data_IF_635793715002
#
_entry.id   IF_635793715002
#
_cell.length_a   1.000
_cell.length_b   1.000
_cell.length_c   1.000
_cell.angle_alpha   90.00
_cell.angle_beta   90.00
_cell.angle_gamma   90.00
#
_symmetry.space_group_name_H-M   'P 1'
#
loop_
_entity.id
_entity.type
_entity.pdbx_description
1 polymer ?
#
# COMPACT_ATOMS: atom_id res chain seq x y z
N UNK A 1 17.96 5.89 25.85
CA UNK A 1 17.91 4.05 25.42
C UNK A 1 19.31 4.34 24.20
N UNK A 2 20.20 4.06 24.34
CA UNK A 2 21.70 4.14 22.83
C UNK A 2 21.23 3.35 21.95
N UNK A 3 20.77 3.57 20.62
CA UNK A 3 20.75 3.07 19.50
C UNK A 3 21.98 3.62 18.38
N UNK A 4 22.08 2.60 17.68
CA UNK A 4 22.72 2.40 16.44
C UNK A 4 22.07 2.41 15.07
N UNK A 5 22.68 2.91 14.52
CA UNK A 5 22.05 3.00 12.93
C UNK A 5 23.05 1.79 11.89
N UNK A 6 22.83 1.15 10.65
CA UNK A 6 23.73 0.30 10.06
C UNK A 6 23.25 0.01 8.69
N UNK A 7 24.31 -0.48 7.82
CA UNK A 7 23.18 -0.57 6.68
C UNK A 7 23.21 -1.95 5.88
N UNK A 8 22.13 -2.57 5.27
CA UNK A 8 21.67 -4.03 4.70
C UNK A 8 21.02 -3.09 3.36
N UNK A 9 20.88 -4.47 2.73
CA UNK A 9 20.70 -4.92 1.00
C UNK A 9 18.90 -3.78 0.99
N UNK A 10 18.47 -4.06 2.18
CA UNK A 10 16.82 -3.21 1.88
C UNK A 10 17.03 -1.46 2.87
N UNK A 11 18.10 -1.37 3.02
CA UNK A 11 17.91 0.13 3.50
C UNK A 11 19.06 0.54 4.87
N UNK A 12 18.75 1.41 4.89
CA UNK A 12 19.31 1.81 6.79
C UNK A 12 18.21 1.51 7.57
N UNK A 13 19.22 0.23 8.83
CA UNK A 13 17.98 -0.38 9.83
C UNK A 13 18.78 0.74 11.46
N UNK A 14 18.24 0.50 12.17
CA UNK A 14 18.61 0.53 13.18
C UNK A 14 17.98 0.05 14.42
N UNK A 15 18.99 -0.45 15.35
CA UNK A 15 18.45 -1.27 17.18
C UNK A 15 18.94 -0.32 18.28
N UNK A 16 17.55 -0.15 18.81
CA UNK A 16 17.97 0.07 20.02
C UNK A 16 17.72 -0.94 21.45
N UNK A 17 18.30 -0.29 22.27
CA UNK A 17 18.89 -1.48 23.58
C UNK A 17 18.96 -0.80 24.73
N UNK A 18 18.54 -1.81 26.15
CA UNK A 18 19.11 -1.91 27.42
C UNK A 18 19.67 -2.70 27.52
N UNK A 19 20.40 -2.78 28.56
CA UNK A 19 20.91 -4.00 29.72
C UNK A 19 20.39 -5.34 29.39
N UNK A 20 19.02 -5.66 29.31
CA UNK A 20 18.42 -6.68 28.99
C UNK A 20 17.99 -7.57 28.06
N UNK A 21 18.10 -6.22 26.51
CA UNK A 21 17.81 -6.59 25.34
C UNK A 21 17.35 -5.61 24.42
N UNK A 22 16.71 -6.29 23.29
CA UNK A 22 16.53 -4.92 22.05
C UNK A 22 15.61 -4.06 22.53
N UNK A 23 15.10 -3.16 22.48
CA UNK A 23 13.83 -2.54 23.08
C UNK A 23 13.27 -2.05 21.53
N UNK A 24 14.24 -1.64 20.62
CA UNK A 24 13.40 -1.38 19.72
C UNK A 24 14.53 -1.71 18.05
N UNK A 25 13.40 -2.17 17.15
CA UNK A 25 14.46 -2.54 15.91
C UNK A 25 13.32 -1.78 14.77
N UNK A 26 14.16 -0.75 13.65
CA UNK A 26 14.08 0.05 12.78
C UNK A 26 14.35 -0.38 11.74
N UNK A 27 13.38 -0.59 10.73
CA UNK A 27 13.28 -0.66 9.32
C UNK A 27 13.51 0.30 8.84
N UNK A 28 14.05 0.30 7.43
CA UNK A 28 14.59 1.70 6.79
C UNK A 28 13.04 2.51 6.48
N UNK A 29 13.51 3.33 6.50
CA UNK A 29 12.57 4.70 5.91
C UNK A 29 12.72 4.80 4.51
N UNK A 30 11.86 6.46 4.39
CA UNK A 30 12.67 6.61 2.99
C UNK A 30 13.96 6.96 3.13
N UNK A 31 14.89 7.48 3.68
CA UNK A 31 16.20 7.75 4.06
C UNK A 31 17.03 7.54 5.29
N UNK A 32 18.22 7.56 5.29
CA UNK A 32 18.88 7.51 6.42
C UNK A 32 18.37 8.56 7.63
N UNK A 33 18.24 9.32 7.44
CA UNK A 33 17.86 10.74 8.00
C UNK A 33 16.26 10.42 8.68
N UNK A 34 15.77 10.11 8.11
CA UNK A 34 14.17 9.68 8.18
C UNK A 34 14.58 8.73 9.11
N UNK A 35 15.08 7.99 8.95
CA UNK A 35 15.25 6.36 9.79
C UNK A 35 15.92 6.94 11.20
N UNK A 36 16.72 7.55 11.03
CA UNK A 36 17.50 8.11 12.48
C UNK A 36 16.31 8.67 13.23
N UNK A 37 15.65 9.74 12.73
CA UNK A 37 14.25 10.94 12.89
C UNK A 37 13.30 9.89 13.76
N UNK A 38 12.96 8.59 13.05
CA UNK A 38 12.50 7.60 13.65
C UNK A 38 12.96 6.36 14.46
N UNK A 39 13.72 6.56 14.67
CA UNK A 39 14.34 5.63 15.79
C UNK A 39 14.78 6.26 17.44
N UNK A 40 15.06 7.49 17.11
CA UNK A 40 15.26 8.29 17.73
C UNK A 40 13.73 8.89 18.49
N UNK A 41 12.57 9.33 17.94
CA UNK A 41 11.43 9.06 18.77
C UNK A 41 10.72 8.11 19.32
N UNK A 42 11.12 7.19 18.85
CA UNK A 42 10.78 5.67 19.65
C UNK A 42 11.79 5.19 20.82
N UNK A 43 13.10 5.23 20.32
CA UNK A 43 14.00 5.29 21.48
C UNK A 43 14.60 6.59 21.86
N UNK A 44 14.26 7.64 22.92
CA UNK A 44 15.05 8.95 23.08
C UNK A 44 16.32 8.32 23.73
N UNK A 45 17.20 9.04 23.21
CA UNK A 45 18.50 8.36 23.70
C UNK A 45 19.82 9.04 22.65
N UNK A 46 21.38 8.85 23.11
CA UNK A 46 21.90 9.25 22.52
C UNK A 46 22.36 7.96 21.19
N UNK A 47 22.60 8.50 19.93
CA UNK A 47 23.53 7.80 18.88
C UNK A 47 24.71 7.19 19.49
N UNK A 48 25.05 5.48 19.41
CA UNK A 48 26.32 5.05 19.90
C UNK A 48 27.04 5.02 19.05
N UNK A 49 28.23 5.22 19.09
CA UNK A 49 29.34 5.19 18.34
C UNK A 49 29.52 3.63 18.07
N UNK A 50 30.18 3.55 16.97
CA UNK A 50 30.66 1.62 16.60
C UNK A 50 31.47 1.18 17.59
N UNK A 51 32.64 2.33 18.56
CA UNK A 51 33.49 1.33 19.28
C UNK A 51 32.41 0.93 20.43
N UNK A 52 31.51 1.77 21.29
CA UNK A 52 30.55 1.94 22.42
C UNK A 52 29.95 0.60 22.33
N UNK A 53 29.10 0.23 21.24
CA UNK A 53 28.22 -0.61 20.89
C UNK A 53 28.17 -2.09 21.59
N UNK A 54 27.89 -2.94 22.45
CA UNK A 54 28.36 -3.95 23.32
C UNK A 54 28.62 -5.08 22.35
N UNK A 55 29.13 -6.12 22.56
CA UNK A 55 29.37 -6.94 21.60
C UNK A 55 28.29 -7.73 21.29
N UNK A 56 27.22 -8.49 22.32
CA UNK A 56 26.05 -8.66 21.72
C UNK A 56 25.10 -8.18 21.08
N UNK A 57 24.97 -6.71 20.92
CA UNK A 57 24.37 -5.99 19.83
C UNK A 57 25.12 -6.04 18.53
N UNK A 58 26.11 -5.60 18.56
CA UNK A 58 27.42 -5.94 17.30
C UNK A 58 26.95 -7.59 16.76
N UNK A 59 26.50 -8.29 17.09
CA UNK A 59 26.19 -10.30 16.68
C UNK A 59 24.75 -9.84 16.25
N UNK A 60 24.24 -8.75 17.03
CA UNK A 60 22.72 -8.94 16.35
C UNK A 60 22.10 -8.02 15.00
N UNK A 61 23.43 -7.28 14.91
CA UNK A 61 23.29 -6.54 14.14
C UNK A 61 23.72 -7.11 12.95
N UNK A 62 25.18 -8.05 12.57
CA UNK A 62 25.99 -9.08 11.92
C UNK A 62 24.58 -9.64 11.42
N UNK A 63 24.13 -11.06 11.93
CA UNK A 63 22.46 -11.87 11.86
C UNK A 63 21.30 -10.82 11.17
N UNK A 64 21.28 -9.68 11.61
CA UNK A 64 20.07 -8.98 10.85
C UNK A 64 20.66 -8.84 9.51
N UNK A 65 21.66 -8.22 9.68
CA UNK A 65 22.51 -7.78 8.50
C UNK A 65 22.62 -9.27 7.19
N UNK A 66 23.20 -9.90 7.48
CA UNK A 66 23.20 -11.44 6.76
C UNK A 66 21.53 -11.89 6.42
N UNK A 67 20.43 -11.93 7.39
CA UNK A 67 19.34 -12.22 7.31
C UNK A 67 18.63 -11.58 6.38
N UNK A 68 18.94 -10.15 6.87
CA UNK A 68 18.30 -9.19 5.04
C UNK A 68 19.24 -9.59 3.67
N UNK A 69 19.94 -10.28 3.94
CA UNK A 69 20.83 -10.11 2.79
C UNK A 69 20.84 -11.60 1.97
N UNK A 70 19.51 -12.22 2.22
CA UNK A 70 19.34 -13.17 1.81
C UNK A 70 19.95 -14.69 2.62
N UNK A 71 20.73 -14.15 3.01
CA UNK A 71 21.05 -15.76 3.89
C UNK A 71 20.06 -15.66 5.42
N UNK A 72 19.46 -16.71 5.62
CA UNK A 72 18.16 -16.84 6.80
C UNK A 72 18.97 -16.84 7.74
N UNK A 73 19.25 -16.15 8.68
CA UNK A 73 20.20 -16.64 10.01
C UNK A 73 18.25 -16.93 11.49
N UNK A 74 18.94 -17.61 11.86
CA UNK A 74 18.03 -17.59 13.53
C UNK A 74 18.31 -16.45 14.17
N UNK A 75 17.09 -15.42 14.50
CA UNK A 75 16.94 -14.43 15.14
C UNK A 75 16.27 -14.70 16.55
N UNK A 76 15.63 -15.73 16.74
CA UNK A 76 15.05 -16.27 18.55
C UNK A 76 16.19 -16.12 18.99
N UNK A 77 17.42 -16.04 19.50
CA UNK A 77 18.48 -15.91 19.70
C UNK A 77 19.10 -14.38 20.42
N UNK A 78 18.49 -13.36 19.55
CA UNK A 78 18.35 -12.03 20.47
C UNK A 78 17.86 -11.78 21.64
N UNK A 79 18.62 -11.07 22.42
CA UNK A 79 17.66 -10.97 23.65
C UNK A 79 16.55 -9.64 23.59
N UNK A 80 15.57 -9.72 23.94
CA UNK A 80 14.32 -8.79 24.07
C UNK A 80 13.93 -8.09 25.24
N UNK A 81 14.34 -6.96 25.56
CA UNK A 81 13.64 -6.38 26.51
C UNK A 81 12.46 -6.30 26.15
N UNK A 82 11.74 -6.93 27.11
CA UNK A 82 10.19 -7.20 27.02
C UNK A 82 9.38 -6.28 28.51
N UNK A 83 10.14 -5.34 29.03
CA UNK A 83 9.52 -4.81 30.15
C UNK A 83 8.88 -3.84 29.70
N UNK A 84 8.87 -2.77 28.99
CA UNK A 84 7.41 -2.42 28.65
C UNK A 84 6.39 -2.91 27.77
N UNK A 85 5.94 -4.19 27.60
CA UNK A 85 5.58 -5.40 26.61
C UNK A 85 4.37 -6.02 27.58
N UNK A 86 3.34 -5.99 27.27
CA UNK A 86 2.19 -6.85 27.74
C UNK A 86 2.65 -8.19 27.82
N UNK A 87 2.00 -9.15 28.94
CA UNK A 87 2.05 -10.13 29.31
C UNK A 87 1.94 -11.14 27.88
N UNK A 88 0.43 -10.34 27.76
CA UNK A 88 -0.07 -11.48 26.47
C UNK A 88 0.84 -10.96 25.11
N UNK A 89 1.29 -9.93 24.67
CA UNK A 89 2.04 -9.33 23.55
C UNK A 89 3.25 -10.53 24.05
N UNK A 90 3.84 -10.14 24.81
CA UNK A 90 5.21 -11.11 25.14
C UNK A 90 5.03 -12.91 24.41
N UNK A 91 3.86 -12.82 25.18
CA UNK A 91 4.16 -14.77 24.90
C UNK A 91 3.75 -14.58 23.43
N UNK A 92 3.18 -14.10 22.34
CA UNK A 92 3.02 -13.47 21.03
C UNK A 92 4.13 -13.56 20.52
N UNK A 93 5.22 -12.30 21.08
CA UNK A 93 6.28 -12.21 20.05
C UNK A 93 7.05 -13.34 20.66
N UNK A 94 7.38 -13.81 21.71
CA UNK A 94 8.00 -15.49 21.51
C UNK A 94 7.97 -16.55 21.03
N UNK A 95 6.74 -16.56 20.47
CA UNK A 95 6.36 -17.59 20.08
C UNK A 95 6.17 -17.17 18.05
N UNK A 96 6.23 -16.13 17.72
CA UNK A 96 6.52 -15.83 16.65
C UNK A 96 7.74 -15.86 16.27
N UNK A 97 8.75 -15.30 17.03
CA UNK A 97 10.26 -15.74 17.27
C UNK A 97 10.34 -16.76 16.50
N UNK A 98 10.07 -18.17 17.26
CA UNK A 98 10.01 -19.51 17.09
C UNK A 98 9.38 -19.80 15.68
N UNK A 99 9.38 -19.34 14.67
CA UNK A 99 8.44 -19.53 13.56
C UNK A 99 9.83 -18.91 12.21
N UNK A 100 10.58 -20.43 11.90
CA UNK A 100 11.26 -20.89 11.08
C UNK A 100 11.46 -19.93 9.71
N UNK A 101 12.75 -19.00 9.44
CA UNK A 101 12.52 -18.41 7.88
C UNK A 101 12.14 -18.96 6.87
N UNK A 102 11.18 -18.86 5.57
CA UNK A 102 10.72 -19.18 5.01
C UNK A 102 9.22 -20.01 5.14
N UNK A 103 8.85 -19.92 6.47
CA UNK A 103 7.32 -20.69 6.81
C UNK A 103 6.84 -19.51 7.43
N UNK A 104 5.35 -19.40 7.09
CA UNK A 104 4.32 -18.55 8.04
C UNK A 104 3.50 -19.21 8.70
N UNK A 105 2.68 -18.58 9.11
CA UNK A 105 1.78 -18.79 10.22
C UNK A 105 0.89 -17.73 10.47
N UNK A 106 -0.56 -18.62 10.62
CA UNK A 106 -1.80 -17.15 10.91
C UNK A 106 -1.96 -16.63 12.00
N UNK A 107 -2.97 -15.47 12.08
CA UNK A 107 -2.96 -15.21 13.38
C UNK A 107 -3.88 -16.08 14.21
N UNK A 108 -4.56 -16.85 13.56
CA UNK A 108 -5.28 -18.08 14.57
C UNK A 108 -4.18 -19.06 14.97
N UNK A 109 -3.18 -19.57 14.49
CA UNK A 109 -2.49 -20.42 14.65
C UNK A 109 -1.70 -19.75 15.88
N UNK A 110 -1.35 -18.57 14.98
CA UNK A 110 -0.48 -17.74 16.74
C UNK A 110 -1.12 -18.16 17.76
N UNK A 111 -2.39 -17.23 18.20
CA UNK A 111 -3.38 -17.01 19.12
C UNK A 111 -3.71 -18.38 19.72
N UNK A 112 -3.40 -19.53 19.20
CA UNK A 112 -3.92 -21.02 19.69
C UNK A 112 -2.64 -20.82 20.30
N UNK A 113 -1.27 -20.95 19.89
CA UNK A 113 0.17 -21.35 20.01
C UNK A 113 -0.09 -20.79 21.64
N UNK A 114 -0.48 -19.33 21.96
CA UNK A 114 -0.22 -18.92 23.00
C UNK A 114 -1.71 -18.88 24.25
N UNK A 115 -2.24 -19.96 23.68
CA UNK A 115 -3.30 -20.39 24.82
C UNK A 115 -4.49 -19.71 24.74
N UNK A 116 -4.58 -18.36 23.57
CA UNK A 116 -5.99 -17.85 23.22
C UNK A 116 -6.60 -18.14 21.88
N UNK A 117 -7.69 -19.55 22.50
CA UNK A 117 -8.23 -19.23 20.96
C UNK A 117 -9.70 -18.47 20.55
N UNK A 118 -9.58 -18.12 19.64
CA UNK A 118 -10.21 -17.21 18.82
C UNK A 118 -9.70 -15.79 18.82
N UNK A 119 -8.31 -15.52 19.90
CA UNK A 119 -7.66 -14.64 20.12
C UNK A 119 -7.17 -13.71 18.42
N UNK A 120 -7.40 -14.31 17.51
CA UNK A 120 -6.50 -13.72 16.38
C UNK A 120 -6.92 -12.25 16.06
N UNK A 121 -7.31 -11.52 16.47
CA UNK A 121 -7.71 -10.20 16.81
C UNK A 121 -6.60 -9.62 17.74
N UNK A 122 -6.57 -9.98 18.92
CA UNK A 122 -5.29 -9.79 19.96
C UNK A 122 -4.34 -9.94 19.98
N UNK A 123 -4.19 -10.53 18.68
CA UNK A 123 -2.77 -11.11 18.10
C UNK A 123 -2.27 -10.12 16.79
N UNK A 124 -3.47 -9.77 16.33
CA UNK A 124 -3.21 -8.69 14.86
C UNK A 124 -3.37 -7.28 15.94
N UNK A 125 -3.61 -7.01 17.24
CA UNK A 125 -3.35 -5.90 17.82
C UNK A 125 -1.55 -5.65 18.43
N UNK A 126 -1.45 -7.01 18.77
CA UNK A 126 0.20 -7.13 19.30
C UNK A 126 1.01 -7.03 18.01
N UNK A 127 0.70 -7.33 16.73
CA UNK A 127 1.48 -7.35 15.34
C UNK A 127 1.33 -5.64 14.88
N UNK A 128 0.70 -5.19 15.25
CA UNK A 128 0.64 -3.95 14.62
C UNK A 128 1.61 -3.31 15.53
N UNK A 129 1.52 -3.23 16.89
CA UNK A 129 2.80 -2.44 17.59
C UNK A 129 3.62 -3.05 18.30
N UNK A 130 4.30 -3.94 17.66
CA UNK A 130 5.74 -4.91 17.42
C UNK A 130 7.04 -4.09 17.57
N UNK A 131 7.51 -3.62 18.43
CA UNK A 131 9.03 -2.80 18.83
C UNK A 131 10.00 -3.53 17.80
N UNK A 132 9.71 -4.66 17.45
CA UNK A 132 11.26 -5.69 16.90
C UNK A 132 10.98 -5.94 15.90
N UNK A 133 10.34 -5.51 14.55
CA UNK A 133 10.65 -6.27 13.21
C UNK A 133 11.43 -7.43 12.83
N UNK A 134 11.83 -7.81 12.13
CA UNK A 134 12.62 -9.35 11.41
C UNK A 134 12.59 -9.65 12.68
N UNK A 135 13.22 -9.51 14.13
CA UNK A 135 13.93 -10.09 15.14
C UNK A 135 12.53 -10.84 15.60
N UNK A 136 11.26 -9.88 15.88
CA UNK A 136 9.67 -10.87 15.86
C UNK A 136 9.89 -10.89 14.64
N UNK A 137 9.06 -11.98 13.66
CA UNK A 137 9.17 -11.90 12.13
C UNK A 137 7.64 -11.40 12.38
N UNK A 138 6.89 -10.38 12.30
CA UNK A 138 5.66 -9.96 12.15
C UNK A 138 5.33 -10.38 10.70
N UNK A 139 6.65 -9.94 9.51
CA UNK A 139 6.28 -10.87 8.18
C UNK A 139 5.86 -11.79 7.61
N UNK A 140 5.85 -12.92 8.65
CA UNK A 140 5.69 -14.26 8.38
C UNK A 140 4.59 -14.63 8.49
N UNK A 141 3.64 -13.82 9.56
CA UNK A 141 2.17 -13.39 10.12
C UNK A 141 1.40 -13.42 9.03
N UNK A 142 0.67 -14.24 8.04
CA UNK A 142 -1.13 -14.53 7.32
C UNK A 142 -2.12 -14.54 7.81
N UNK A 143 -3.04 -13.85 7.32
CA UNK A 143 -4.41 -13.91 7.53
C UNK A 143 -4.74 -15.26 7.10
N UNK A 144 -5.85 -16.35 7.40
CA UNK A 144 -6.58 -16.93 7.54
C UNK A 144 -6.84 -17.30 5.65
N UNK A 145 -6.26 -18.59 5.11
CA UNK A 145 -6.25 -18.15 3.89
C UNK A 145 -5.25 -18.39 2.74
N UNK A 146 -4.04 -17.81 4.06
CA UNK A 146 -3.02 -17.81 3.06
C UNK A 146 -2.55 -16.05 2.69
N UNK A 147 -3.64 -15.49 2.86
CA UNK A 147 -3.46 -14.20 2.35
C UNK A 147 -2.33 -13.21 3.19
N UNK A 148 -1.83 -11.87 2.52
CA UNK A 148 -0.69 -11.61 3.63
C UNK A 148 -0.95 -10.75 4.44
N UNK A 149 -2.09 -10.27 5.05
CA UNK A 149 -2.42 -9.31 6.36
C UNK A 149 -2.07 -8.05 6.21
N UNK A 150 -1.82 -7.22 6.98
CA UNK A 150 -1.02 -6.34 7.07
C UNK A 150 0.49 -6.07 7.66
N UNK A 151 1.10 -5.07 7.38
CA UNK A 151 3.06 -4.87 7.67
C UNK A 151 2.74 -3.19 7.74
N UNK A 152 3.15 -2.82 9.30
CA UNK A 152 3.17 -1.68 9.82
C UNK A 152 4.67 -0.94 9.30
N UNK A 153 6.35 -1.37 8.57
CA UNK A 153 7.27 -1.22 8.37
C UNK A 153 6.81 0.36 7.17
N UNK A 154 7.40 0.68 6.71
CA UNK A 154 7.48 1.72 5.49
C UNK A 154 8.01 1.13 4.38
N UNK A 155 7.16 1.04 3.16
CA UNK A 155 6.95 0.24 2.37
C UNK A 155 5.77 -0.59 2.56
N UNK A 156 5.17 -0.92 3.32
CA UNK A 156 4.33 -1.80 3.85
C UNK A 156 4.43 -3.19 2.76
N UNK A 157 3.05 -3.20 2.16
CA UNK A 157 3.33 -5.14 1.98
C UNK A 157 4.78 -5.29 1.11
N UNK A 158 5.36 -4.15 0.68
CA UNK A 158 5.88 -4.66 -0.52
C UNK A 158 7.50 -5.08 0.31
N UNK A 159 7.56 -4.33 1.64
CA UNK A 159 8.63 -4.84 2.53
C UNK A 159 8.46 -6.10 3.43
N UNK A 160 7.20 -6.23 3.14
CA UNK A 160 6.74 -7.67 3.89
C UNK A 160 6.98 -8.56 3.04
N UNK A 161 6.75 -8.48 1.23
CA UNK A 161 7.22 -9.94 1.02
C UNK A 161 8.55 -9.62 0.49
N UNK A 162 9.57 -8.62 0.78
CA UNK A 162 10.70 -8.04 0.09
C UNK A 162 11.38 -8.82 1.21
N UNK A 163 10.91 -9.28 2.62
CA UNK A 163 12.20 -9.51 3.56
C UNK A 163 11.71 -11.56 3.92
N UNK A 164 10.45 -11.54 3.22
CA UNK A 164 9.85 -12.70 2.75
C UNK A 164 10.20 -13.89 1.40
N UNK A 165 10.56 -13.11 0.64
CA UNK A 165 11.47 -13.39 -0.41
C UNK A 165 12.96 -13.99 -0.14
N UNK A 166 13.12 -13.15 0.35
CA UNK A 166 15.21 -13.25 1.30
C UNK A 166 15.39 -14.46 1.94
N UNK A 167 14.16 -14.77 2.76
CA UNK A 167 13.81 -16.19 3.36
C UNK A 167 13.61 -17.14 2.43
N UNK A 168 12.85 -17.24 1.20
CA UNK A 168 12.77 -18.26 0.32
C UNK A 168 11.42 -18.60 0.86
N UNK A 169 10.50 -18.20 1.64
CA UNK A 169 9.21 -17.92 1.63
C UNK A 169 8.43 -17.58 0.16
N UNK A 170 7.71 -18.56 -0.32
CA UNK A 170 6.65 -17.38 -1.04
C UNK A 170 5.57 -17.43 -0.26
N UNK A 171 4.90 -16.33 0.26
CA UNK A 171 3.60 -16.24 0.05
C UNK A 171 3.00 -16.29 -1.17
N UNK A 172 1.86 -17.20 -1.32
CA UNK A 172 0.43 -16.59 -1.76
C UNK A 172 -0.13 -15.11 -2.15
N UNK A 173 1.27 -14.32 -2.78
CA UNK A 173 0.62 -13.06 -2.91
C UNK A 173 0.71 -12.50 -3.74
N UNK A 174 -0.34 -12.13 -4.27
CA UNK A 174 -0.37 -11.19 -5.34
C UNK A 174 0.63 -9.82 -5.15
N UNK A 175 1.30 -9.33 -5.73
CA UNK A 175 2.67 -8.32 -5.32
C UNK A 175 1.07 -6.87 -4.53
N UNK A 176 1.52 -6.13 -3.59
CA UNK A 176 1.19 -4.68 -3.26
C UNK A 176 0.72 -4.50 -4.10
N UNK A 177 -0.53 -3.76 -4.65
CA UNK A 177 -1.59 -3.44 -4.74
C UNK A 177 -2.32 -2.12 -3.65
N UNK A 178 -1.72 -0.81 -3.10
CA UNK A 178 -2.59 -0.36 -2.10
C UNK A 178 -3.70 -0.49 -1.67
N UNK A 179 -4.15 -1.42 -0.81
CA UNK A 179 -5.70 -1.84 -0.41
C UNK A 179 -6.52 -0.25 0.24
N UNK A 180 -7.07 0.21 -0.88
CA UNK A 180 -8.39 0.96 -0.80
C UNK A 180 -8.70 1.19 -2.94
N UNK A 181 -9.94 1.07 -2.56
CA UNK A 181 -10.77 0.52 -4.00
C UNK A 181 -10.64 -1.20 -4.50
N UNK A 182 -10.60 -1.60 -3.63
CA UNK A 182 -9.97 -2.82 -3.92
C UNK A 182 -10.80 -4.37 -2.85
N UNK A 183 -12.13 -4.45 -3.75
CA UNK A 183 -12.43 -6.37 -3.38
C UNK A 183 -11.80 -6.79 -5.03
N UNK A 184 -11.73 -8.20 -4.75
CA UNK A 184 -11.27 -8.78 -5.46
C UNK A 184 -11.00 -8.91 -6.88
N UNK A 185 -10.13 -9.29 -8.00
CA UNK A 185 -9.57 -8.59 -9.03
C UNK A 185 -11.09 -9.64 -10.09
N UNK A 186 -11.32 -8.92 -10.53
CA UNK A 186 -12.23 -9.41 -11.49
C UNK A 186 -11.39 -9.22 -12.91
N UNK A 187 -11.93 -10.28 -13.67
CA UNK A 187 -10.97 -10.09 -15.16
C UNK A 187 -11.88 -9.13 -16.16
N UNK A 188 -10.66 -8.70 -17.20
CA UNK A 188 -10.59 -7.53 -18.13
C UNK A 188 -12.29 -7.70 -18.90
N UNK A 189 -12.83 -6.45 -19.18
CA UNK A 189 -13.65 -6.94 -20.86
C UNK A 189 -13.64 -6.92 -21.74
N UNK A 190 -12.14 -7.00 -21.96
CA UNK A 190 -11.67 -7.08 -23.60
C UNK A 190 -10.23 -7.85 -23.36
N UNK A 191 -9.45 -8.45 -24.32
CA UNK A 191 -8.42 -9.17 -24.97
C UNK A 191 -7.47 -8.85 -24.07
N UNK A 192 -6.96 -9.33 -22.35
CA UNK A 192 -5.83 -8.42 -22.38
C UNK A 192 -4.43 -9.04 -23.22
N UNK A 193 -4.49 -10.20 -24.10
CA UNK A 193 -3.00 -10.24 -24.81
C UNK A 193 -2.90 -9.67 -25.94
N UNK A 194 -4.47 -9.61 -26.87
CA UNK A 194 -4.70 -8.90 -27.86
C UNK A 194 -4.22 -7.18 -27.48
N UNK A 195 -4.39 -6.31 -26.63
CA UNK A 195 -4.08 -5.12 -26.26
C UNK A 195 -2.68 -5.37 -26.22
N UNK A 196 -1.93 -5.99 -25.58
CA UNK A 196 -0.94 -6.10 -25.34
C UNK A 196 0.35 -5.87 -26.81
N UNK A 197 0.11 -6.74 -27.74
CA UNK A 197 0.09 -7.08 -28.91
C UNK A 197 -0.12 -5.94 -29.74
N UNK A 198 -0.74 -5.00 -29.77
CA UNK A 198 -1.40 -3.73 -30.55
C UNK A 198 -0.78 -2.92 -29.92
N UNK A 199 -0.60 -2.76 -28.66
CA UNK A 199 0.46 -1.36 -28.12
C UNK A 199 2.31 -1.78 -28.83
N UNK A 200 2.37 -3.46 -28.62
CA UNK A 200 3.73 -3.58 -28.93
C UNK A 200 3.90 -3.11 -30.45
N UNK A 201 3.17 -3.43 -31.01
CA UNK A 201 3.21 -2.90 -32.77
C UNK A 201 3.16 -1.50 -33.29
N UNK A 202 1.91 -0.93 -32.29
CA UNK A 202 1.80 0.82 -32.79
C UNK A 202 2.64 1.59 -32.29
N UNK A 203 3.64 1.05 -31.21
CA UNK A 203 4.40 2.17 -30.36
C UNK A 203 5.80 1.70 -30.04
N UNK A 204 7.08 1.37 -30.85
CA UNK A 204 8.41 0.86 -30.54
C UNK A 204 8.70 1.52 -29.13
N UNK A 205 8.57 2.11 -28.31
CA UNK A 205 9.21 2.63 -27.43
C UNK A 205 8.45 2.11 -26.09
N UNK A 206 6.84 2.13 -26.71
CA UNK A 206 6.09 1.34 -25.62
C UNK A 206 6.20 0.17 -25.26
N UNK A 207 6.47 -0.72 -26.47
CA UNK A 207 6.89 -2.25 -26.69
C UNK A 207 8.03 -2.24 -25.73
N UNK A 208 9.19 -1.22 -25.84
CA UNK A 208 10.26 -1.91 -25.09
C UNK A 208 9.99 -1.56 -23.35
N UNK A 209 9.31 -0.93 -23.10
CA UNK A 209 8.89 -0.72 -21.71
C UNK A 209 7.60 -1.77 -21.43
N UNK A 210 7.01 -2.02 -22.26
CA UNK A 210 6.32 -3.41 -21.95
C UNK A 210 7.54 -4.81 -21.85
N UNK A 211 8.16 -4.91 -22.67
CA UNK A 211 9.17 -6.34 -22.55
C UNK A 211 9.93 -6.34 -20.91
N UNK A 212 10.46 -4.91 -20.86
CA UNK A 212 10.86 -4.66 -19.68
C UNK A 212 10.21 -4.88 -18.24
N UNK A 213 8.77 -4.59 -18.41
CA UNK A 213 7.70 -4.61 -17.03
C UNK A 213 7.37 -5.82 -16.96
N UNK A 214 7.19 -6.67 -18.44
CA UNK A 214 6.49 -8.05 -18.37
C UNK A 214 4.82 -8.19 -18.04
N UNK A 215 4.28 -9.03 -17.87
CA UNK A 215 3.12 -9.11 -17.98
C UNK A 215 1.93 -8.17 -17.35
N UNK A 216 0.92 -7.80 -17.70
CA UNK A 216 0.14 -7.08 -17.94
C UNK A 216 -0.55 -7.02 -16.59
N UNK A 217 -0.70 -6.49 -15.49
CA UNK A 217 -0.73 -7.00 -13.96
C UNK A 217 -2.76 -5.82 -13.73
N UNK A 218 -2.60 -5.58 -14.78
CA UNK A 218 -4.01 -4.52 -14.66
C UNK A 218 -5.18 -5.58 -13.96
N UNK A 219 -5.71 -5.23 -13.02
CA UNK A 219 -6.86 -5.94 -12.63
C UNK A 219 -8.10 -4.93 -12.16
N UNK A 220 -9.12 -5.29 -12.60
CA UNK A 220 -10.39 -4.41 -11.89
C UNK A 220 -10.98 -4.95 -10.27
N UNK A 221 -11.24 -3.97 -9.64
CA UNK A 221 -11.52 -3.85 -8.47
C UNK A 221 -12.98 -4.07 -7.98
N UNK A 222 -13.25 -4.93 -6.91
CA UNK A 222 -14.78 -4.64 -6.86
C UNK A 222 -15.40 -3.71 -5.72
N UNK A 223 -16.35 -2.70 -5.98
CA UNK A 223 -16.98 -2.49 -4.68
C UNK A 223 -18.50 -2.59 -3.95
N UNK A 224 -18.28 -1.69 -3.43
CA UNK A 224 -20.37 -2.07 -2.90
C UNK A 224 -21.12 -1.23 -3.69
N UNK A 225 -20.77 -0.82 -5.11
CA UNK A 225 -21.96 0.16 -5.77
C UNK A 225 -20.40 1.50 -6.00
N UNK A 226 -21.06 2.73 -6.85
CA UNK A 226 -20.86 3.70 -6.81
C UNK A 226 -20.20 4.85 -6.17
N UNK A 227 -21.66 4.81 -5.05
CA UNK A 227 -21.56 5.56 -3.59
C UNK A 227 -20.38 5.49 -3.07
N UNK A 228 -20.19 4.31 -2.78
CA UNK A 228 -19.20 3.85 -2.27
C UNK A 228 -17.49 4.01 -2.65
N UNK A 229 -17.55 3.81 -3.68
CA UNK A 229 -16.34 3.88 -4.70
C UNK A 229 -15.89 5.62 -4.73
N UNK A 230 -16.64 6.65 -4.76
CA UNK A 230 -16.62 7.40 -4.67
C UNK A 230 -16.37 7.82 -3.37
N UNK A 231 -17.47 7.93 -2.33
CA UNK A 231 -17.23 8.28 -1.13
C UNK A 231 -15.73 7.76 -0.42
N UNK A 232 -15.35 6.94 -1.16
CA UNK A 232 -13.80 5.98 -0.74
C UNK A 232 -12.76 6.85 -1.25
N UNK A 233 -12.85 6.72 -2.72
CA UNK A 233 -12.08 8.04 -3.36
C UNK A 233 -11.88 9.36 -2.33
N UNK A 234 -13.09 10.48 -2.01
CA UNK A 234 -13.21 11.69 -1.72
C UNK A 234 -12.12 10.64 -0.21
N UNK A 235 -12.58 10.39 0.71
CA UNK A 235 -11.86 9.85 2.08
C UNK A 235 -10.30 10.30 1.29
N UNK A 236 -10.03 8.90 0.76
CA UNK A 236 -8.29 9.18 0.25
C UNK A 236 -7.47 9.91 -0.31
N UNK A 237 -8.06 11.09 -0.99
CA UNK A 237 -7.28 12.21 -1.26
C UNK A 237 -6.29 13.05 -0.67
N UNK A 238 -4.90 13.46 -0.94
CA UNK A 238 -4.40 14.14 0.23
C UNK A 238 -4.51 13.65 0.99
N UNK A 239 -4.20 12.06 1.04
CA UNK A 239 -3.57 11.73 2.22
C UNK A 239 -2.76 10.32 2.23
N UNK A 240 -1.73 9.74 2.21
CA UNK A 240 -0.65 8.84 2.33
C UNK A 240 -2.23 7.17 2.57
N UNK A 241 -1.98 6.41 1.91
CA UNK A 241 -3.01 5.44 1.66
C UNK A 241 -3.34 4.75 3.28
N UNK A 242 -2.46 4.41 4.01
CA UNK A 242 -2.34 4.15 5.68
C UNK A 242 -3.59 5.22 6.32
N UNK A 243 -3.20 6.58 6.00
CA UNK A 243 -3.70 7.71 6.95
C UNK A 243 -5.40 7.23 6.83
N UNK A 244 -5.79 6.93 4.98
CA UNK A 244 -6.86 7.14 4.59
C UNK A 244 -7.64 6.08 4.65
N UNK A 245 -6.88 4.71 5.04
CA UNK A 245 -7.57 3.70 5.32
C UNK A 245 -7.88 3.40 6.54
N UNK A 246 -6.85 4.12 7.60
CA UNK A 246 -7.67 4.38 8.84
C UNK A 246 -8.87 5.69 9.44
N UNK A 247 -9.24 6.52 8.43
CA UNK A 247 -10.12 7.24 8.52
C UNK A 247 -10.97 6.24 8.16
N UNK A 248 -10.70 6.13 6.81
CA UNK A 248 -12.11 5.54 6.35
C UNK A 248 -12.70 4.10 6.88
N UNK A 249 -12.08 2.88 7.21
CA UNK A 249 -11.84 1.84 8.28
C UNK A 249 -12.81 2.88 9.26
N UNK A 250 -12.18 3.83 10.53
CA UNK A 250 -13.39 4.26 11.51
C UNK A 250 -14.63 5.30 10.84
N UNK A 251 -15.09 5.61 9.52
CA UNK A 251 -16.00 6.07 8.87
C UNK A 251 -16.87 4.45 8.46
N UNK A 252 -16.63 3.62 8.05
CA UNK A 252 -17.20 2.42 7.71
C UNK A 252 -18.30 1.53 8.92
N UNK A 253 -17.18 1.99 10.03
CA UNK A 253 -17.85 1.30 11.28
C UNK A 253 -18.39 2.05 12.29
N UNK A 254 -19.10 2.90 12.02
CA UNK A 254 -20.15 3.97 12.54
C UNK A 254 -21.65 2.95 11.72
N UNK A 255 -21.94 2.54 10.46
CA UNK A 255 -22.51 2.12 9.67
C UNK A 255 -22.49 0.31 9.79
N UNK A 256 -24.11 -0.19 10.06
CA UNK A 256 -24.27 -1.92 10.13
C UNK A 256 -23.55 -2.28 9.12
N UNK A 257 -22.81 -3.51 9.74
CA UNK A 257 -22.45 -4.37 9.07
C UNK A 257 -21.10 -3.72 7.86
N UNK A 258 -20.52 -2.32 8.16
CA UNK A 258 -19.78 -1.14 7.58
C UNK A 258 -20.53 -1.16 6.48
N UNK A 259 -21.28 -1.48 5.83
CA UNK A 259 -21.74 -0.88 4.34
C UNK A 259 -21.75 0.91 4.42
N UNK A 260 -21.41 1.58 3.44
CA UNK A 260 -21.65 2.85 3.45
C UNK A 260 -22.79 2.80 2.04
N UNK A 261 -24.17 3.84 2.63
CA UNK A 261 -25.32 3.45 2.00
C UNK A 261 -25.59 5.40 1.95
N UNK A 262 -26.38 6.24 0.91
CA UNK A 262 -26.47 7.65 0.89
C UNK A 262 -27.40 7.70 2.44
N UNK A 263 -28.39 7.08 2.69
CA UNK A 263 -29.09 7.25 3.79
C UNK A 263 -28.61 7.12 5.00
N UNK A 264 -27.73 6.34 5.45
CA UNK A 264 -26.82 6.14 6.85
C UNK A 264 -25.81 7.30 6.54
N UNK A 265 -25.17 8.01 6.17
CA UNK A 265 -24.66 8.74 5.75
C UNK A 265 -25.06 10.20 6.46
N UNK A 266 -26.47 10.33 5.39
CA UNK A 266 -27.23 11.73 5.64
C UNK A 266 -28.06 11.40 7.46
N UNK A 267 -28.36 10.23 7.76
CA UNK A 267 -28.63 10.24 9.39
C UNK A 267 -27.46 10.31 9.97
N UNK A 268 -26.53 10.62 10.03
CA UNK A 268 -25.39 10.32 10.76
C UNK A 268 -24.79 11.98 11.06
N UNK A 269 -24.66 12.04 12.39
CA UNK A 269 -24.51 13.56 12.75
C UNK A 269 -22.71 13.65 12.34
N UNK A 270 -22.88 15.09 12.22
CA UNK A 270 -21.18 15.87 11.35
C UNK A 270 -19.99 15.27 12.40
N UNK A 271 -20.57 15.72 13.94
CA UNK A 271 -19.49 15.46 14.87
C UNK A 271 -18.74 13.83 14.74
N UNK A 272 -19.69 12.87 14.64
CA UNK A 272 -19.53 11.58 14.72
C UNK A 272 -18.52 11.34 13.23
N UNK A 273 -18.96 11.54 12.10
CA UNK A 273 -17.94 11.76 10.89
C UNK A 273 -17.09 12.61 11.22
N UNK A 274 -17.08 13.31 11.76
CA UNK A 274 -15.89 14.41 11.90
C UNK A 274 -14.87 13.78 13.23
N UNK A 275 -15.50 12.95 13.91
CA UNK A 275 -14.79 12.13 15.07
C UNK A 275 -14.18 10.58 14.68
N UNK A 276 -14.74 10.24 13.29
CA UNK A 276 -13.89 9.15 12.63
C UNK A 276 -12.70 9.76 11.93
N UNK A 277 -12.38 10.98 11.91
CA UNK A 277 -10.87 11.73 11.48
C UNK A 277 -11.56 12.41 10.13
N UNK A 278 -12.62 12.72 9.34
CA UNK A 278 -12.66 13.30 8.48
C UNK A 278 -12.45 14.76 8.21
N UNK A 279 -11.52 15.54 7.09
CA UNK A 279 -11.75 16.63 7.23
C UNK A 279 -12.90 17.63 6.74
N UNK A 280 -13.04 18.91 6.98
CA UNK A 280 -14.44 19.93 6.96
C UNK A 280 -14.55 19.56 5.40
N UNK A 281 -13.77 19.74 4.43
CA UNK A 281 -14.07 19.67 3.10
C UNK A 281 -14.76 18.60 2.84
N UNK A 282 -13.75 17.41 3.12
CA UNK A 282 -14.00 15.55 3.20
C UNK A 282 -15.43 15.62 3.44
N UNK A 283 -16.19 15.95 4.52
CA UNK A 283 -17.39 15.95 5.23
C UNK A 283 -18.24 16.40 4.32
N UNK A 284 -18.28 17.51 3.87
CA UNK A 284 -18.87 18.57 2.79
C UNK A 284 -19.05 17.43 2.05
N UNK A 285 -18.11 17.21 0.77
CA UNK A 285 -17.94 16.15 -0.13
C UNK A 285 -18.58 14.93 -0.09
N UNK A 286 -18.46 14.39 1.37
CA UNK A 286 -19.29 12.85 1.27
C UNK A 286 -20.74 13.50 1.62
N UNK A 287 -21.00 14.41 2.55
CA UNK A 287 -22.33 14.81 2.17
C UNK A 287 -23.22 15.23 0.97
N UNK A 288 -22.75 15.83 -0.14
CA UNK A 288 -22.95 16.35 -1.09
C UNK A 288 -23.56 14.61 -1.74
N UNK A 289 -22.37 14.15 -2.04
CA UNK A 289 -22.14 13.20 -2.39
C UNK A 289 -23.73 11.73 -2.29
N UNK A 290 -23.77 12.01 -0.59
CA UNK A 290 -25.23 10.93 -0.29
C UNK A 290 -26.06 12.16 -0.75
N UNK A 291 -26.08 13.42 -0.53
CA UNK A 291 -27.64 14.01 -1.08
C UNK A 291 -28.11 13.90 -2.25
N UNK A 292 -26.86 13.76 -3.50
CA UNK A 292 -27.11 13.33 -4.94
C UNK A 292 -27.55 12.21 -4.86
N UNK A 293 -26.85 11.18 -4.06
CA UNK A 293 -27.10 9.88 -4.63
C UNK A 293 -28.59 9.52 -4.08
N UNK A 294 -29.11 10.17 -3.07
CA UNK A 294 -30.44 9.89 -2.30
C UNK A 294 -31.61 10.69 -3.47
N UNK A 295 -31.01 12.05 -3.86
CA UNK A 295 -31.72 11.72 -5.30
C UNK A 295 -32.04 11.33 -6.40
N UNK A 296 -31.04 10.17 -6.21
CA UNK A 296 -31.13 9.36 -7.98
C UNK A 296 -30.51 10.35 -9.01
N UNK A 297 -29.75 11.28 -8.32
CA UNK A 297 -28.84 11.60 -9.39
C UNK A 297 -27.19 10.93 -9.62
N UNK A 298 -26.92 10.40 -8.76
CA UNK A 298 -25.26 9.47 -9.04
C UNK A 298 -26.49 7.94 -9.85
N UNK A 299 -25.55 7.80 -10.57
CA UNK A 299 -26.00 6.53 -11.62
C UNK A 299 -24.58 5.07 -10.77
N UNK A 300 -25.78 4.08 -10.54
CA UNK A 300 -25.71 2.74 -10.38
C UNK A 300 -24.47 2.04 -11.14
N UNK A 301 -23.85 1.10 -10.66
CA UNK A 301 -23.04 0.74 -11.55
C UNK A 301 -23.18 -0.29 -12.73
N UNK A 302 -24.26 -0.89 -12.58
CA UNK A 302 -24.72 -1.31 -14.28
C UNK A 302 -25.25 -0.06 -14.93
N UNK A 303 -25.64 1.39 -14.17
CA UNK A 303 -26.11 1.98 -15.61
C UNK A 303 -24.78 2.81 -15.75
N UNK A 304 -23.54 2.79 -15.25
CA UNK A 304 -22.53 3.49 -15.86
C UNK A 304 -21.86 2.47 -16.67
N UNK A 305 -21.94 1.32 -16.74
CA UNK A 305 -21.79 -0.01 -17.93
C UNK A 305 -22.02 0.39 -19.32
N UNK A 306 -23.01 1.06 -19.22
CA UNK A 306 -24.16 1.05 -20.04
C UNK A 306 -23.95 2.81 -20.09
N UNK A 307 -23.36 3.58 -20.37
CA UNK A 307 -23.33 5.17 -20.25
C UNK A 307 -21.71 5.48 -21.23
N UNK A 308 -21.52 6.16 -22.31
CA UNK A 308 -20.23 7.05 -22.72
C UNK A 308 -19.58 7.58 -21.69
N UNK A 309 -18.38 7.19 -21.71
CA UNK A 309 -16.87 7.56 -20.87
C UNK A 309 -17.27 9.12 -20.76
N UNK A 310 -17.10 9.86 -21.56
CA UNK A 310 -17.45 11.82 -21.01
C UNK A 310 -19.04 11.69 -20.23
N UNK A 311 -19.63 11.49 -20.83
CA UNK A 311 -21.18 11.15 -19.83
C UNK A 311 -20.82 10.81 -18.42
N UNK A 312 -20.23 9.70 -18.20
CA UNK A 312 -19.76 9.63 -16.80
C UNK A 312 -18.73 10.62 -16.15
N UNK A 313 -17.89 11.04 -17.18
CA UNK A 313 -17.03 12.29 -16.21
C UNK A 313 -18.27 13.43 -15.93
N UNK A 314 -18.95 13.89 -16.84
CA UNK A 314 -19.85 14.94 -17.02
C UNK A 314 -20.60 14.51 -15.43
N UNK A 315 -21.35 13.34 -15.50
CA UNK A 315 -22.12 13.31 -14.57
C UNK A 315 -21.55 13.50 -13.00
N UNK A 316 -20.22 12.63 -12.61
CA UNK A 316 -19.48 12.00 -11.42
C UNK A 316 -18.87 13.70 -10.74
N UNK A 317 -18.26 14.18 -11.98
CA UNK A 317 -17.91 15.53 -11.71
C UNK A 317 -18.38 16.89 -11.45
N UNK A 318 -19.42 16.53 -10.77
CA UNK A 318 -20.80 17.04 -10.67
C UNK A 318 -20.40 17.27 -9.09
N UNK A 319 -20.04 16.06 -8.47
CA UNK A 319 -20.10 15.94 -6.82
C UNK A 319 -18.57 17.08 -6.38
N UNK A 320 -19.21 17.13 -5.67
CA UNK A 320 -17.80 18.28 -4.95
C UNK A 320 -16.44 17.39 -4.18
N UNK A 321 -15.94 17.76 -5.05
CA UNK A 321 -14.31 17.13 -5.06
C UNK A 321 -14.10 16.06 -5.41
N UNK A 322 -15.07 15.82 -6.63
CA UNK A 322 -14.36 14.66 -7.42
C UNK A 322 -14.20 15.23 -8.83
N UNK A 323 -13.01 14.89 -8.96
CA UNK A 323 -12.26 15.54 -10.13
C UNK A 323 -12.10 14.48 -11.29
N UNK A 324 -12.08 15.27 -12.67
CA UNK A 324 -11.60 14.11 -13.95
C UNK A 324 -10.98 13.15 -13.72
N UNK A 325 -10.01 13.27 -12.89
CA UNK A 325 -9.05 12.28 -12.70
C UNK A 325 -10.05 11.35 -11.92
N UNK A 326 -10.39 11.11 -10.81
CA UNK A 326 -11.12 10.42 -10.01
C UNK A 326 -11.93 9.69 -10.75
N UNK A 327 -12.73 10.30 -11.45
CA UNK A 327 -13.71 9.37 -12.74
C UNK A 327 -12.98 8.57 -13.58
N UNK A 328 -11.58 8.96 -13.99
CA UNK A 328 -10.77 8.13 -14.87
C UNK A 328 -10.05 6.92 -14.32
N UNK A 329 -10.22 7.24 -12.81
CA UNK A 329 -9.42 5.68 -12.26
C UNK A 329 -10.78 4.63 -12.05
N UNK A 330 -12.11 5.32 -12.10
CA UNK A 330 -13.22 4.69 -11.98
C UNK A 330 -13.60 3.88 -13.09
N UNK A 331 -12.94 4.51 -14.07
CA UNK A 331 -13.15 4.34 -15.65
C UNK A 331 -12.35 3.07 -15.94
N UNK A 332 -10.91 3.17 -15.17
CA UNK A 332 -9.90 2.28 -15.67
C UNK A 332 -10.28 1.03 -14.83
N UNK A 333 -10.21 1.30 -13.02
CA UNK A 333 -10.37 0.14 -12.36
C UNK A 333 -11.58 -0.32 -11.85
N UNK A 334 -12.97 0.17 -11.79
CA UNK A 334 -14.10 -0.47 -11.78
C UNK A 334 -14.70 -0.85 -13.30
N UNK A 335 -14.89 0.30 -13.98
CA UNK A 335 -15.53 -0.25 -15.42
C UNK A 335 -14.95 -1.40 -16.28
N UNK A 336 -13.32 -1.27 -16.10
CA UNK A 336 -12.56 -1.84 -17.13
C UNK A 336 -12.88 -0.92 -18.70
N UNK A 337 -13.07 0.20 -18.91
CA UNK A 337 -12.89 0.97 -20.20
C UNK A 337 -11.57 0.56 -20.33
N UNK A 338 -11.32 0.14 -21.63
CA UNK A 338 -9.92 0.11 -22.48
C UNK A 338 -9.16 1.30 -23.24
N UNK A 339 -9.79 2.48 -23.12
CA UNK A 339 -9.43 3.89 -23.88
C UNK A 339 -9.85 4.94 -23.30
N UNK A 340 -9.03 4.70 -22.00
CA UNK A 340 -8.70 6.27 -20.99
C UNK A 340 -7.33 6.73 -20.79
N UNK A 341 -7.49 7.64 -21.44
CA UNK A 341 -5.46 8.22 -20.88
C UNK A 341 -5.84 8.78 -19.48
N UNK A 342 -5.79 9.26 -18.28
CA UNK A 342 -5.67 10.27 -17.94
C UNK A 342 -4.27 11.52 -17.89
N UNK A 343 -4.82 12.14 -18.71
CA UNK A 343 -3.41 13.34 -19.03
C UNK A 343 -3.53 14.27 -18.02
N UNK A 344 -4.20 14.19 -17.09
CA UNK A 344 -3.76 15.03 -15.85
C UNK A 344 -3.10 14.51 -14.70
N UNK A 345 -2.74 13.33 -14.78
CA UNK A 345 -1.93 12.10 -13.86
C UNK A 345 -0.75 12.75 -14.09
N UNK A 346 0.23 12.57 -12.31
CA UNK A 346 1.20 13.01 -12.41
C UNK A 346 2.38 11.59 -13.07
N UNK A 347 1.71 10.80 -12.72
CA UNK A 347 2.35 8.94 -12.86
C UNK A 347 2.17 8.80 -14.00
N UNK A 348 2.00 8.93 -14.69
CA UNK A 348 1.66 9.33 -16.89
C UNK A 348 2.20 10.09 -17.19
N UNK A 349 2.00 11.28 -16.57
CA UNK A 349 3.36 12.58 -17.03
C UNK A 349 4.89 11.94 -17.12
N UNK A 350 5.20 11.31 -16.09
CA UNK A 350 6.82 11.19 -15.46
C UNK A 350 7.02 9.94 -16.43
N UNK A 351 5.78 8.81 -15.98
CA UNK A 351 5.91 7.99 -17.04
C UNK A 351 6.43 8.02 -18.46
N UNK A 352 6.01 8.88 -18.93
CA UNK A 352 6.06 9.15 -20.39
C UNK A 352 6.93 10.16 -20.56
N UNK A 353 7.96 10.86 -19.51
CA UNK A 353 8.97 11.94 -19.71
C UNK A 353 10.09 10.82 -19.83
N UNK A 354 10.36 9.56 -19.11
CA UNK A 354 10.85 8.62 -19.08
C UNK A 354 11.33 7.74 -19.97
N UNK A 355 9.91 7.32 -20.64
CA UNK A 355 10.33 6.70 -21.79
C UNK A 355 10.71 7.65 -23.29
N UNK A 356 10.17 9.13 -23.11
CA UNK A 356 10.97 9.88 -23.90
C UNK A 356 11.71 11.00 -23.74
N UNK A 357 13.36 10.50 -22.69
CA UNK A 357 14.03 11.37 -22.59
C UNK A 357 14.96 12.24 -22.96
N UNK A 358 14.94 11.97 -24.75
CA UNK A 358 15.58 12.83 -25.29
C UNK A 358 14.64 14.25 -25.35
N UNK A 359 13.46 14.53 -25.29
CA UNK A 359 12.45 15.71 -25.05
C UNK A 359 12.45 16.57 -24.17
N UNK A 360 12.68 15.91 -22.73
CA UNK A 360 12.60 16.28 -21.22
C UNK A 360 13.71 16.83 -21.25
N UNK A 361 13.77 17.77 -20.38
CA UNK A 361 14.96 17.71 -19.13
C UNK A 361 14.29 16.60 -17.80
N UNK A 362 15.65 16.98 -17.00
CA UNK A 362 15.14 15.56 -15.87
C UNK A 362 14.40 15.86 -15.10
N UNK A 363 13.70 17.11 -14.63
CA UNK A 363 12.65 17.49 -14.31
C UNK A 363 11.42 18.13 -14.61
N UNK A 364 11.83 18.09 -16.09
CA UNK A 364 10.46 18.69 -16.90
C UNK A 364 9.39 16.91 -17.24
N UNK A 365 8.10 17.75 -16.92
CA UNK A 365 7.02 16.89 -17.61
C UNK A 365 6.02 17.36 -18.58
N UNK A 366 5.83 16.40 -19.40
CA UNK A 366 5.03 16.82 -20.78
C UNK A 366 4.20 17.68 -20.46
N UNK A 367 3.40 18.28 -21.32
CA UNK A 367 1.87 19.07 -21.43
C UNK A 367 1.22 18.07 -21.80
N UNK A 368 0.18 17.81 -21.15
CA UNK A 368 -1.36 17.36 -21.54
C UNK A 368 -1.41 16.90 -23.42
N UNK A 369 -1.00 18.10 -24.07
CA UNK A 369 -1.26 17.81 -25.61
C UNK A 369 0.03 16.64 -26.05
N UNK A 370 0.95 16.76 -25.38
CA UNK A 370 2.15 15.94 -26.25
C UNK A 370 1.82 14.67 -25.71
N UNK A 371 1.52 14.10 -24.62
CA UNK A 371 1.16 12.92 -23.74
C UNK A 371 -0.02 12.45 -25.11
N UNK A 372 -1.48 13.18 -25.01
CA UNK A 372 -2.27 13.30 -25.88
C UNK A 372 -2.20 13.07 -27.35
N UNK A 373 -1.17 13.51 -28.33
CA UNK A 373 -1.17 13.34 -29.86
C UNK A 373 -0.22 12.03 -29.69
N UNK A 374 0.29 11.38 -28.98
CA UNK A 374 1.36 10.27 -28.84
C UNK A 374 0.33 8.96 -28.45
N UNK A 375 -0.24 9.69 -27.46
CA UNK A 375 -1.52 8.26 -27.00
C UNK A 375 -2.78 7.90 -28.02
N UNK A 376 -2.79 8.80 -29.29
CA UNK A 376 -3.65 8.40 -30.57
C UNK A 376 -2.94 7.28 -31.02
N UNK A 377 -1.92 6.73 -30.67
CA UNK A 377 -1.29 5.56 -31.10
C UNK A 377 -1.35 4.25 -29.98
N UNK A 378 -2.31 4.62 -29.33
CA UNK A 378 -2.17 3.45 -28.21
C UNK A 378 -3.97 2.99 -28.12
N UNK A 379 -4.62 3.88 -29.06
CA UNK A 379 -6.33 3.36 -28.88
C UNK A 379 -6.37 1.60 -29.93
N UNK A 380 -7.59 1.37 -29.52
CA UNK A 380 -8.33 1.65 -28.53
C UNK A 380 -8.45 1.40 -26.96
N UNK A 381 -6.36 0.75 -26.59
CA UNK A 381 -6.55 0.09 -25.45
C UNK A 381 -5.39 0.60 -24.64
N UNK A 382 -5.76 2.96 -24.65
CA UNK A 382 -4.97 3.73 -23.68
C UNK A 382 -4.92 3.32 -22.18
N UNK A 383 -6.05 2.85 -21.41
CA UNK A 383 -5.38 2.08 -20.11
C UNK A 383 -4.62 1.31 -19.86
N UNK A 384 -4.61 0.55 -21.28
CA UNK A 384 -3.29 -0.85 -20.58
C UNK A 384 -1.48 0.09 -20.78
N UNK A 385 -1.80 1.39 -22.03
CA UNK A 385 -0.61 1.77 -21.88
C UNK A 385 -0.39 2.86 -20.51
N UNK A 386 -1.77 3.16 -20.25
CA UNK A 386 -1.65 3.79 -18.91
C UNK A 386 -1.12 3.45 -17.93
N UNK A 387 -1.34 1.82 -17.94
CA UNK A 387 -0.68 1.42 -16.91
C UNK A 387 0.53 0.62 -16.75
N UNK A 388 1.34 0.58 -18.44
CA UNK A 388 2.55 0.43 -18.62
C UNK A 388 3.57 1.83 -18.43
N UNK A 389 2.99 3.11 -18.12
CA UNK A 389 3.53 4.19 -18.46
C UNK A 389 3.58 4.51 -16.61
N UNK A 390 2.34 4.38 -15.43
CA UNK A 390 2.65 4.12 -14.42
C UNK A 390 3.93 3.15 -13.85
N UNK A 391 4.11 2.20 -14.21
CA UNK A 391 5.19 0.94 -14.12
C UNK A 391 6.72 1.88 -14.56
N UNK A 392 7.10 2.67 -15.12
CA UNK A 392 8.28 3.19 -15.99
C UNK A 392 8.11 4.20 -14.68
N UNK A 393 6.95 4.66 -14.47
CA UNK A 393 7.14 5.97 -13.34
C UNK A 393 7.52 5.42 -12.01
N UNK A 394 7.54 4.08 -11.44
CA UNK A 394 8.01 3.23 -10.56
C UNK A 394 9.47 2.57 -10.52
N UNK A 395 9.89 2.42 -11.58
CA UNK A 395 10.79 0.97 -11.74
C UNK A 395 12.10 2.06 -11.34
N UNK A 396 11.94 3.58 -11.57
CA UNK A 396 13.11 4.15 -10.94
C UNK A 396 13.46 4.63 -9.53
N UNK A 397 11.99 5.10 -8.64
CA UNK A 397 12.65 4.95 -7.08
C UNK A 397 13.42 4.03 -6.67
N UNK A 398 13.08 2.27 -7.38
CA UNK A 398 14.48 1.32 -6.70
C UNK A 398 15.57 1.71 -7.50
N UNK A 399 15.93 2.18 -8.93
CA UNK A 399 16.78 2.50 -9.11
C UNK A 399 17.74 3.85 -8.78
N UNK A 400 17.54 4.75 -8.14
CA UNK A 400 18.23 5.98 -7.17
C UNK A 400 18.10 5.61 -5.80
N UNK A 401 18.25 4.42 -5.35
CA UNK A 401 18.75 3.75 -3.92
C UNK A 401 19.26 2.64 -4.17
#
# INVERSE_FOLDING_TARGET
MPFVLFETPIGTCGVAWSDAGLTWVQLPEADRAATRARIASKAPGPMARAATTPPWVKDAIARVREHLGGKPQDLARIPLDLSGVSAFDGKVFRALQAVAPGRTTTYGDLARAVGSNGGARAVGRAMATNPFPVVVPCHRVVAAGGNAGGFSAYGGLVTKERILKLEGGTLAVRPSAQPSLFAGPRALPFDAGGAVRHLTDADPVLAKQIAKTGALGLSLKESEGTFAALAESIVYQQLNGRAAATIFGRVRALFPRGRLEPSGVLATSDDALRGAGLSASKLRSLRDLATRSAAGEIPTLPELERMDDEAIVERLTAVRGVGRWTVEMILIFRLGRPDVLPLGDYGIKKGFARLFPRKYARDELPTADVVAKRGERWRPYRSVASWYLWRAAEATEAAKT
#
